data_IF_253792417523
#
_entry.id   IF_253792417523
#
_cell.length_a   1.000
_cell.length_b   1.000
_cell.length_c   1.000
_cell.angle_alpha   90.00
_cell.angle_beta   90.00
_cell.angle_gamma   90.00
#
_symmetry.space_group_name_H-M   'P 1'
#
loop_
_entity.id
_entity.type
_entity.pdbx_description
1 polymer ?
#
# COMPACT_ATOMS: atom_id res chain seq x y z
N UNK A 1 56.88 -74.05 -54.90
CA UNK A 1 56.64 -72.77 -54.08
C UNK A 1 55.65 -73.04 -53.30
N UNK A 2 55.42 -72.40 -51.91
CA UNK A 2 54.50 -72.87 -51.38
C UNK A 2 52.92 -72.14 -51.62
N UNK A 3 51.76 -73.04 -51.54
CA UNK A 3 51.46 -73.90 -50.26
C UNK A 3 50.30 -73.06 -48.95
N UNK A 4 49.19 -73.27 -49.18
CA UNK A 4 48.24 -73.11 -48.06
C UNK A 4 48.18 -71.85 -47.40
N UNK A 5 47.70 -71.22 -46.33
CA UNK A 5 46.17 -71.90 -45.93
C UNK A 5 45.35 -70.88 -45.69
N UNK A 6 43.73 -71.63 -45.45
CA UNK A 6 42.75 -70.34 -45.06
C UNK A 6 42.63 -70.59 -43.14
N UNK A 7 41.87 -69.64 -42.57
CA UNK A 7 41.40 -69.40 -41.06
C UNK A 7 42.55 -68.95 -40.41
N UNK A 8 41.80 -67.77 -39.88
CA UNK A 8 41.13 -67.92 -38.44
C UNK A 8 40.67 -66.65 -37.87
N UNK A 9 39.20 -66.93 -37.44
CA UNK A 9 38.58 -66.16 -36.66
C UNK A 9 38.71 -65.39 -35.03
N UNK A 10 38.46 -64.59 -34.89
CA UNK A 10 38.30 -63.96 -33.68
C UNK A 10 39.33 -62.62 -32.90
N UNK A 11 39.59 -61.71 -33.05
CA UNK A 11 39.96 -61.14 -32.39
C UNK A 11 38.75 -60.32 -31.58
N UNK A 12 38.13 -60.40 -30.70
CA UNK A 12 37.05 -59.60 -29.77
C UNK A 12 37.62 -58.18 -29.18
N UNK A 13 37.20 -57.06 -30.10
CA UNK A 13 37.03 -55.73 -29.40
C UNK A 13 36.55 -55.09 -28.23
N UNK A 14 37.77 -55.16 -27.32
CA UNK A 14 37.55 -54.22 -26.02
C UNK A 14 36.83 -53.21 -25.62
N UNK A 15 35.44 -52.99 -25.08
CA UNK A 15 35.31 -51.26 -24.45
C UNK A 15 34.70 -50.73 -25.04
N UNK A 16 33.46 -50.66 -25.11
CA UNK A 16 32.50 -49.77 -25.10
C UNK A 16 32.21 -49.72 -23.59
N UNK A 17 33.13 -48.42 -23.44
CA UNK A 17 32.62 -47.29 -21.84
C UNK A 17 33.80 -46.40 -22.78
N UNK A 18 33.27 -45.27 -23.03
CA UNK A 18 32.29 -43.99 -22.71
C UNK A 18 32.40 -42.96 -24.07
N UNK A 19 31.02 -43.21 -24.18
CA UNK A 19 30.36 -41.89 -25.35
C UNK A 19 29.04 -41.74 -24.53
N UNK A 20 28.88 -41.87 -22.92
CA UNK A 20 27.32 -41.16 -22.39
C UNK A 20 27.68 -40.18 -21.51
N UNK A 21 28.63 -39.28 -21.98
CA UNK A 21 28.72 -38.43 -20.60
C UNK A 21 28.56 -36.86 -21.11
N UNK A 22 28.30 -36.38 -22.26
CA UNK A 22 28.20 -35.25 -22.78
C UNK A 22 27.16 -34.91 -23.90
N UNK A 23 26.40 -35.54 -24.28
CA UNK A 23 25.15 -36.18 -24.83
C UNK A 23 23.55 -35.27 -24.13
N UNK A 24 23.69 -34.64 -22.55
CA UNK A 24 22.76 -34.54 -22.25
C UNK A 24 22.69 -32.59 -22.16
N UNK A 25 23.26 -32.40 -22.69
CA UNK A 25 23.24 -30.60 -22.42
C UNK A 25 21.65 -29.94 -23.53
N UNK A 26 21.47 -31.04 -24.59
CA UNK A 26 20.61 -30.55 -25.59
C UNK A 26 18.93 -30.50 -25.88
N UNK A 27 18.56 -31.17 -24.20
CA UNK A 27 17.03 -31.48 -24.23
C UNK A 27 16.29 -31.41 -23.42
N UNK A 28 16.21 -30.07 -22.91
CA UNK A 28 14.72 -29.30 -22.22
C UNK A 28 15.23 -28.04 -22.43
N UNK A 29 14.37 -27.42 -23.23
CA UNK A 29 14.25 -25.63 -23.99
C UNK A 29 13.15 -25.44 -24.74
N UNK A 30 12.30 -26.30 -24.52
CA UNK A 30 11.09 -26.24 -25.65
C UNK A 30 9.57 -25.89 -24.65
N UNK A 31 9.50 -26.52 -23.70
CA UNK A 31 8.57 -26.36 -22.88
C UNK A 31 8.41 -25.44 -21.94
N UNK A 32 9.64 -24.43 -21.72
CA UNK A 32 9.87 -24.23 -20.05
C UNK A 32 9.95 -22.86 -20.42
N UNK A 33 10.29 -22.22 -21.28
CA UNK A 33 10.63 -21.09 -21.74
C UNK A 33 8.67 -19.94 -21.25
N UNK A 34 7.55 -21.05 -21.95
CA UNK A 34 6.39 -20.51 -22.40
C UNK A 34 5.31 -20.69 -21.31
N UNK A 35 5.72 -21.71 -20.00
CA UNK A 35 5.86 -21.90 -18.65
C UNK A 35 6.26 -20.50 -18.08
N UNK A 36 7.42 -20.38 -18.01
CA UNK A 36 8.23 -19.30 -17.09
C UNK A 36 7.25 -18.32 -17.72
N UNK A 37 7.18 -17.78 -18.94
CA UNK A 37 6.74 -16.25 -19.35
C UNK A 37 4.94 -16.38 -18.70
N UNK A 38 4.34 -17.25 -18.69
CA UNK A 38 3.04 -17.27 -18.56
C UNK A 38 2.67 -16.88 -16.38
N UNK A 39 3.60 -17.37 -15.87
CA UNK A 39 4.35 -17.39 -14.59
C UNK A 39 4.82 -16.26 -14.19
N UNK A 40 5.71 -15.74 -14.83
CA UNK A 40 5.76 -14.64 -15.14
C UNK A 40 4.88 -13.07 -15.02
N UNK A 41 3.85 -13.50 -16.35
CA UNK A 41 2.77 -12.59 -16.70
C UNK A 41 2.18 -12.53 -15.10
N UNK A 42 1.70 -13.60 -14.65
CA UNK A 42 0.65 -13.60 -13.83
C UNK A 42 1.25 -13.28 -12.25
N UNK A 43 2.55 -13.03 -12.42
CA UNK A 43 2.92 -12.51 -11.19
C UNK A 43 2.59 -11.22 -11.25
N UNK A 44 3.26 -10.62 -12.52
CA UNK A 44 2.98 -8.99 -12.41
C UNK A 44 1.62 -8.46 -12.51
N UNK A 45 0.98 -9.05 -12.78
CA UNK A 45 -0.82 -9.01 -13.02
C UNK A 45 -0.96 -8.77 -11.68
N UNK A 46 -0.58 -9.94 -10.55
CA UNK A 46 -1.01 -10.49 -9.25
C UNK A 46 -0.48 -9.25 -8.54
N UNK A 47 1.03 -8.51 -8.76
CA UNK A 47 1.58 -7.53 -8.49
C UNK A 47 1.19 -6.06 -8.73
N UNK A 48 0.65 -6.14 -9.65
CA UNK A 48 -0.28 -4.74 -10.35
C UNK A 48 -1.51 -4.73 -9.60
N UNK A 49 -2.44 -5.59 -9.69
CA UNK A 49 -4.02 -5.91 -8.33
C UNK A 49 -3.45 -5.50 -7.18
N UNK A 50 -2.09 -5.79 -6.53
CA UNK A 50 -2.55 -5.54 -5.03
C UNK A 50 -1.37 -4.51 -4.79
N UNK A 51 -0.26 -3.96 -5.63
CA UNK A 51 -0.44 -2.42 -5.89
C UNK A 51 -1.95 -1.68 -6.65
N UNK A 52 -2.32 -1.92 -6.94
CA UNK A 52 -3.99 -0.66 -6.99
C UNK A 52 -4.44 -1.05 -5.63
N UNK A 53 -5.32 -1.61 -5.17
CA UNK A 53 -5.61 -1.79 -3.74
C UNK A 53 -4.85 -1.12 -2.83
N UNK A 54 -3.61 -1.72 -2.20
CA UNK A 54 -3.13 -1.07 -1.60
C UNK A 54 -2.75 0.02 -2.14
N UNK A 55 -2.52 1.29 -3.24
CA UNK A 55 -2.25 2.16 -3.12
C UNK A 55 -3.28 3.31 -3.11
N UNK A 56 -4.38 2.87 -3.38
CA UNK A 56 -5.90 3.13 -3.05
C UNK A 56 -5.93 3.20 -1.36
N UNK A 57 -5.40 2.57 -0.74
CA UNK A 57 -5.33 2.77 0.98
C UNK A 57 -4.65 3.44 1.23
N UNK A 58 -3.31 3.41 0.93
CA UNK A 58 -2.26 4.64 1.25
C UNK A 58 -2.40 5.89 0.84
N UNK A 59 -3.56 5.60 0.03
CA UNK A 59 -3.39 7.61 -1.18
C UNK A 59 -4.62 8.15 -0.43
N UNK A 60 -5.57 7.28 0.27
CA UNK A 60 -7.08 7.80 0.99
C UNK A 60 -6.35 8.71 1.91
N UNK A 61 -6.03 10.02 1.90
CA UNK A 61 -5.73 10.78 3.16
C UNK A 61 -6.91 10.84 3.96
N UNK A 62 -6.90 10.18 5.29
CA UNK A 62 -7.43 9.97 6.51
C UNK A 62 -8.13 10.92 7.05
N UNK A 63 -9.11 11.82 6.56
CA UNK A 63 -9.66 13.06 7.07
C UNK A 63 -10.60 12.38 8.28
N UNK A 64 -10.08 12.64 9.75
CA UNK A 64 -10.84 11.93 10.42
C UNK A 64 -11.91 13.20 11.31
N UNK A 65 -13.10 12.74 11.91
CA UNK A 65 -13.95 13.44 12.38
C UNK A 65 -13.42 13.76 13.89
N UNK A 66 -13.69 14.54 14.73
CA UNK A 66 -14.07 14.65 15.86
C UNK A 66 -14.74 13.25 16.74
N UNK A 67 -15.94 12.78 16.47
CA UNK A 67 -16.32 11.90 16.88
C UNK A 67 -15.65 10.60 16.78
N UNK A 68 -15.25 10.36 15.27
CA UNK A 68 -13.96 9.36 15.47
C UNK A 68 -12.66 9.36 16.02
N UNK A 69 -12.09 10.63 16.41
CA UNK A 69 -11.33 10.60 17.01
C UNK A 69 -11.09 10.58 19.02
N UNK A 70 -12.71 10.59 19.17
CA UNK A 70 -12.79 10.89 20.91
C UNK A 70 -13.34 8.92 20.96
N UNK A 71 -14.22 8.47 19.89
CA UNK A 71 -14.27 6.93 19.26
C UNK A 71 -12.94 6.29 19.96
N UNK A 72 -12.03 6.54 18.98
CA UNK A 72 -10.68 5.90 18.84
C UNK A 72 -9.89 6.05 20.34
N UNK A 73 -9.67 6.88 21.08
CA UNK A 73 -9.35 7.57 22.36
C UNK A 73 -7.73 7.34 22.20
N UNK A 74 -7.08 6.70 23.32
CA UNK A 74 -5.87 6.30 23.54
C UNK A 74 -4.97 5.50 22.14
N UNK A 75 -6.17 5.05 21.23
CA UNK A 75 -5.24 4.33 20.29
C UNK A 75 -4.69 5.61 18.90
N UNK A 76 -4.79 6.15 19.28
CA UNK A 76 -3.68 7.31 18.10
C UNK A 76 -3.45 8.53 18.90
N UNK A 77 -2.88 8.17 19.77
CA UNK A 77 -1.64 8.92 20.43
C UNK A 77 -0.51 9.54 19.96
N UNK A 78 -0.11 8.82 19.21
CA UNK A 78 1.42 8.58 18.03
C UNK A 78 1.41 8.76 17.28
N UNK A 79 0.04 8.93 16.37
CA UNK A 79 -0.08 9.03 14.91
C UNK A 79 -0.27 10.61 14.60
N UNK A 80 0.07 10.91 13.18
CA UNK A 80 -0.53 11.82 12.53
C UNK A 80 -1.18 11.77 11.71
N UNK A 81 -2.12 12.67 12.62
CA UNK A 81 -3.79 12.65 12.01
C UNK A 81 -3.97 13.67 11.16
N UNK A 82 -5.28 13.63 10.57
CA UNK A 82 -5.91 14.78 9.76
C UNK A 82 -7.25 14.79 9.74
N UNK A 83 -7.46 15.71 11.02
CA UNK A 83 -8.68 15.91 11.54
C UNK A 83 -9.71 16.73 10.27
N UNK A 84 -10.62 17.04 10.33
CA UNK A 84 -11.64 17.75 10.43
C UNK A 84 -12.69 18.24 10.87
N UNK A 85 -12.81 19.65 10.87
CA UNK A 85 -14.03 20.26 11.95
C UNK A 85 -13.87 22.15 11.45
N UNK A 86 -14.97 21.99 12.35
CA UNK A 86 -15.60 24.01 12.16
C UNK A 86 -14.46 24.40 13.19
N UNK A 87 -13.85 25.43 13.41
CA UNK A 87 -13.38 26.57 14.24
C UNK A 87 -14.76 27.45 14.50
N UNK A 88 -14.42 27.55 15.71
CA UNK A 88 -15.64 28.29 16.63
C UNK A 88 -14.69 29.98 16.78
N UNK A 89 -14.98 30.49 16.29
CA UNK A 89 -14.28 32.22 15.82
C UNK A 89 -14.30 32.28 17.70
N UNK A 90 -15.31 32.67 17.68
CA UNK A 90 -14.88 33.34 19.52
C UNK A 90 -14.70 32.91 20.66
N UNK A 91 -14.00 31.56 20.01
CA UNK A 91 -12.87 30.45 20.71
C UNK A 91 -11.13 31.03 20.45
N UNK A 92 -11.10 31.67 19.78
CA UNK A 92 -9.71 31.67 19.81
C UNK A 92 -9.19 32.67 20.46
N UNK A 93 -8.44 32.23 20.92
CA UNK A 93 -7.35 32.74 22.01
C UNK A 93 -5.48 32.42 21.19
N UNK A 94 -4.94 34.20 21.38
CA UNK A 94 -3.74 34.11 21.46
C UNK A 94 -2.99 35.00 22.43
N UNK A 95 -1.86 33.78 22.63
CA UNK A 95 -0.55 34.49 24.26
C UNK A 95 0.62 34.52 23.42
N UNK A 96 0.63 35.86 23.37
CA UNK A 96 1.96 36.44 21.90
C UNK A 96 2.93 36.31 23.44
N UNK A 97 2.80 36.14 24.80
CA UNK A 97 4.03 35.96 25.85
C UNK A 97 4.78 34.85 25.79
N UNK A 98 3.40 33.42 25.39
CA UNK A 98 3.73 32.05 25.61
C UNK A 98 3.57 31.52 24.28
N UNK A 99 3.73 32.49 22.99
CA UNK A 99 3.39 31.81 21.83
C UNK A 99 2.68 30.68 21.56
N UNK A 100 1.31 30.47 22.30
CA UNK A 100 0.15 30.16 22.46
C UNK A 100 -0.94 30.12 21.33
N UNK A 101 -1.33 29.71 20.46
CA UNK A 101 -2.58 29.49 20.10
C UNK A 101 -3.26 28.81 20.58
N UNK A 102 -4.89 29.04 21.33
CA UNK A 102 -5.66 27.98 21.42
C UNK A 102 -7.13 28.31 20.96
N UNK A 103 -8.17 27.19 20.16
CA UNK A 103 -8.90 27.29 19.46
C UNK A 103 -10.17 26.09 19.84
N UNK A 104 -11.00 26.33 19.77
CA UNK A 104 -11.94 24.88 19.79
C UNK A 104 -12.72 24.59 18.32
N UNK A 105 -12.93 23.33 18.11
CA UNK A 105 -13.46 22.75 16.66
C UNK A 105 -14.60 21.88 17.13
N UNK A 106 -15.46 22.40 16.16
CA UNK A 106 -16.90 21.59 16.54
C UNK A 106 -16.43 20.15 15.25
N UNK A 107 -17.14 18.91 15.86
CA UNK A 107 -17.71 17.99 14.31
C UNK A 107 -18.39 18.53 13.34
N UNK A 108 -17.58 17.75 12.29
CA UNK A 108 -17.78 17.94 10.88
C UNK A 108 -17.97 16.79 10.10
N UNK A 109 -18.84 16.24 9.31
CA UNK A 109 -19.09 15.12 8.38
C UNK A 109 -17.62 15.04 7.77
N UNK A 110 -17.21 13.72 7.48
CA UNK A 110 -15.91 13.84 6.60
C UNK A 110 -16.51 13.29 5.35
N UNK A 111 -17.79 12.73 5.46
CA UNK A 111 -18.45 12.04 3.96
C UNK A 111 -18.68 13.52 2.93
N UNK A 112 -18.69 13.38 1.58
CA UNK A 112 -19.28 13.84 0.81
C UNK A 112 -20.25 14.03 0.79
N UNK A 113 -20.91 12.50 -0.08
CA UNK A 113 -22.37 12.39 0.34
C UNK A 113 -23.07 12.95 1.68
N UNK A 114 -22.74 12.91 2.83
CA UNK A 114 -23.42 13.42 4.03
C UNK A 114 -23.47 14.86 3.50
N UNK A 115 -22.46 15.69 3.51
CA UNK A 115 -22.50 16.93 3.47
C UNK A 115 -23.13 17.45 2.20
N UNK A 116 -23.50 16.60 0.77
CA UNK A 116 -24.66 17.11 0.23
C UNK A 116 -26.25 16.75 0.86
N UNK A 117 -26.08 15.61 1.29
CA UNK A 117 -27.23 15.49 2.01
C UNK A 117 -27.61 16.42 3.07
N UNK A 118 -26.87 16.81 3.49
CA UNK A 118 -27.17 17.85 5.06
C UNK A 118 -27.07 19.54 4.18
N UNK A 119 -27.50 19.92 2.84
CA UNK A 119 -27.37 21.13 2.15
C UNK A 119 -26.16 21.98 1.93
N UNK A 120 -24.72 20.52 1.53
CA UNK A 120 -23.50 21.44 1.63
C UNK A 120 -22.82 22.04 2.12
N UNK A 121 -21.73 22.21 2.00
CA UNK A 121 -20.72 22.30 3.12
C UNK A 121 -20.90 23.29 4.16
N UNK A 122 -20.78 24.90 2.89
CA UNK A 122 -21.60 26.02 4.09
C UNK A 122 -22.69 25.95 5.16
N UNK A 123 -23.96 25.15 4.88
CA UNK A 123 -24.65 24.56 5.79
C UNK A 123 -23.91 23.90 7.09
N UNK A 124 -23.46 22.77 6.60
CA UNK A 124 -22.89 21.72 7.36
C UNK A 124 -22.31 22.48 8.75
N UNK A 125 -21.23 22.99 8.42
CA UNK A 125 -20.42 24.21 9.09
C UNK A 125 -21.03 25.24 9.63
N UNK A 126 -22.18 25.91 9.39
CA UNK A 126 -22.49 26.87 10.65
C UNK A 126 -23.51 26.21 11.24
N UNK A 127 -24.35 24.96 10.96
CA UNK A 127 -25.13 24.29 11.69
C UNK A 127 -23.75 23.83 13.12
N UNK A 128 -22.56 23.00 12.39
CA UNK A 128 -21.40 22.87 13.48
C UNK A 128 -21.08 23.36 14.49
N UNK A 129 -20.76 24.89 14.11
CA UNK A 129 -20.27 25.93 15.30
C UNK A 129 -21.96 26.04 16.14
N UNK A 130 -23.22 26.19 15.55
CA UNK A 130 -24.34 26.69 16.14
C UNK A 130 -24.43 25.87 17.42
N UNK A 131 -24.25 24.60 17.16
CA UNK A 131 -24.41 23.19 17.81
C UNK A 131 -23.68 23.08 18.55
N UNK A 132 -24.22 23.23 20.15
CA UNK A 132 -23.78 23.16 21.54
C UNK A 132 -23.79 21.52 22.51
N UNK A 133 -24.45 20.72 21.02
CA UNK A 133 -24.16 19.33 21.29
C UNK A 133 -23.43 18.36 20.83
N UNK A 134 -23.07 19.06 19.70
CA UNK A 134 -21.73 18.56 18.91
C UNK A 134 -20.32 18.01 19.83
N UNK A 135 -19.45 16.93 19.26
CA UNK A 135 -18.23 16.76 20.01
C UNK A 135 -17.15 18.60 19.75
N UNK A 136 -16.85 18.45 20.42
CA UNK A 136 -16.03 19.55 20.36
C UNK A 136 -14.23 19.21 20.86
N UNK A 137 -13.41 19.91 20.31
CA UNK A 137 -12.00 19.16 20.91
C UNK A 137 -11.08 20.55 20.80
N UNK A 138 -10.73 20.53 22.07
CA UNK A 138 -9.66 22.25 21.96
C UNK A 138 -8.28 21.57 21.38
N UNK A 139 -7.99 22.60 20.37
CA UNK A 139 -6.41 22.73 20.07
C UNK A 139 -5.88 23.50 20.32
N UNK A 140 -4.49 23.42 21.02
CA UNK A 140 -3.54 24.00 21.58
C UNK A 140 -2.04 24.18 20.97
N UNK A 141 -1.96 25.31 19.98
CA UNK A 141 -0.39 24.93 19.17
C UNK A 141 0.39 25.92 20.01
N UNK A 142 1.91 25.74 20.09
CA UNK A 142 2.56 26.24 20.31
C UNK A 142 3.66 26.58 19.13
N UNK A 143 3.92 27.92 19.25
CA UNK A 143 4.17 28.80 17.94
C UNK A 143 4.17 30.05 17.93
N UNK A 144 4.81 30.32 16.38
CA UNK A 144 4.83 31.78 16.40
C UNK A 144 3.19 32.04 15.28
N UNK A 145 2.86 32.89 15.24
CA UNK A 145 1.35 33.05 14.46
C UNK A 145 1.64 32.29 13.33
N UNK A 146 0.66 31.66 13.02
CA UNK A 146 0.67 30.56 11.55
C UNK A 146 0.06 31.97 10.58
N UNK A 147 0.99 32.59 9.28
CA UNK A 147 -0.14 32.68 8.26
C UNK A 147 -1.08 32.56 7.48
#
# INVERSE_FOLDING_TARGET
>A
MHLLESLRFSGRLPGSRTEEKEMQEGMQAAGDGRVKFLIGGLLIVAAVIYLIASSTQAAAQYYMTIDELIAKGESVRDRDLKIAGAIIGDSIEYDAQNLTLRFTMANVPADPDEIEAAGGLAEVLHRAVEDESSSRLEVVYIGPMPD
#
